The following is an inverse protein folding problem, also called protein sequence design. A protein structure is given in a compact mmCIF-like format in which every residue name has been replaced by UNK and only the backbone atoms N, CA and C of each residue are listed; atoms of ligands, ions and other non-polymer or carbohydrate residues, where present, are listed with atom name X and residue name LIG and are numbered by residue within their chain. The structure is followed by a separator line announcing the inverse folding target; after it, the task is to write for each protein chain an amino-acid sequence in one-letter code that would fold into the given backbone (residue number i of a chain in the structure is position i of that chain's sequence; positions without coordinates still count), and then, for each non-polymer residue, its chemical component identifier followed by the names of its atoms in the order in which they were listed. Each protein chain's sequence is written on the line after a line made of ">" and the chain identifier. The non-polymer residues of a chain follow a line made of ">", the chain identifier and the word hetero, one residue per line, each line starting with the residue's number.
data_IF_597768469859
#
_entry.id   IF_597768469859
#
_cell.length_a   1.000
_cell.length_b   1.000
_cell.length_c   1.000
_cell.angle_alpha   90.00
_cell.angle_beta   90.00
_cell.angle_gamma   90.00
#
_symmetry.space_group_name_H-M   'P 1'
#
loop_
_entity.id
_entity.type
_entity.pdbx_description
1 polymer ?
#
# COMPACT_ATOMS: atom_id res chain seq x y z
N UNK A 1 -34.83 -32.17 7.22
CA UNK A 1 -33.81 -31.68 7.77
C UNK A 1 -33.02 -31.56 7.35
N UNK A 2 -32.44 -30.55 6.49
CA UNK A 2 -31.40 -29.94 5.32
C UNK A 2 -30.92 -28.72 5.80
N UNK A 3 -29.61 -29.25 6.48
CA UNK A 3 -28.85 -28.17 7.10
C UNK A 3 -27.98 -27.58 5.66
N UNK A 4 -28.22 -26.57 4.79
CA UNK A 4 -27.50 -25.94 3.95
C UNK A 4 -26.26 -25.25 4.75
N UNK A 5 -25.14 -26.48 4.58
CA UNK A 5 -23.80 -25.30 5.33
C UNK A 5 -23.82 -24.14 4.81
N UNK A 6 -23.77 -23.04 5.24
CA UNK A 6 -23.28 -21.65 5.14
C UNK A 6 -21.65 -21.76 5.01
N UNK A 7 -20.87 -22.37 4.05
CA UNK A 7 -19.58 -21.89 4.00
C UNK A 7 -19.69 -20.60 4.48
N UNK A 8 -18.86 -20.37 5.33
CA UNK A 8 -18.52 -18.79 5.27
C UNK A 8 -17.18 -18.93 4.09
N UNK A 9 -17.83 -18.13 2.94
CA UNK A 9 -16.66 -18.05 2.00
C UNK A 9 -15.80 -16.95 2.55
N UNK A 10 -14.62 -17.57 3.23
CA UNK A 10 -13.76 -16.71 3.96
C UNK A 10 -13.71 -15.22 3.38
N UNK A 11 -14.07 -14.14 4.36
CA UNK A 11 -13.68 -13.06 3.89
C UNK A 11 -12.31 -12.80 3.45
N UNK A 12 -12.58 -11.80 2.18
CA UNK A 12 -11.66 -11.32 1.54
C UNK A 12 -10.51 -10.60 2.37
N UNK A 13 -9.02 -11.33 1.90
CA UNK A 13 -8.12 -10.13 3.39
C UNK A 13 -7.60 -8.99 2.57
N UNK A 14 -8.39 -8.19 2.84
CA UNK A 14 -7.93 -6.61 2.15
C UNK A 14 -6.65 -6.36 2.51
N UNK A 15 -6.43 -6.27 3.61
CA UNK A 15 -4.98 -5.68 4.18
C UNK A 15 -3.95 -7.07 3.35
N UNK A 16 -3.81 -7.55 3.38
CA UNK A 16 -2.94 -8.55 1.98
C UNK A 16 -3.03 -7.95 0.71
N UNK A 17 -4.29 -8.00 0.73
CA UNK A 17 -4.44 -7.26 -0.79
C UNK A 17 -4.02 -5.94 -1.45
N UNK A 18 -4.04 -5.12 -0.20
CA UNK A 18 -3.39 -3.87 -0.19
C UNK A 18 -1.64 -3.65 -0.05
N UNK A 19 -1.49 -4.91 0.52
CA UNK A 19 0.02 -5.11 0.79
C UNK A 19 0.76 -6.15 -0.07
N UNK A 20 0.16 -6.73 -1.14
CA UNK A 20 -0.07 -6.81 -2.62
C UNK A 20 0.50 -5.58 -3.67
N UNK A 21 -0.35 -4.74 -3.37
CA UNK A 21 -0.34 -3.60 -4.76
C UNK A 21 0.55 -2.51 -3.87
N UNK A 22 1.16 -2.31 -2.58
CA UNK A 22 2.02 -1.67 -2.45
C UNK A 22 3.18 -2.30 -2.73
N UNK A 23 3.80 -3.71 -2.70
CA UNK A 23 4.78 -4.32 -2.84
C UNK A 23 4.80 -3.96 -3.80
N UNK A 24 4.11 -4.07 -5.42
CA UNK A 24 4.33 -4.02 -6.68
C UNK A 24 4.24 -2.46 -7.11
N UNK A 25 3.72 -1.65 -6.23
CA UNK A 25 4.15 -0.18 -6.84
C UNK A 25 5.44 0.18 -6.31
N UNK A 26 6.02 -0.26 -5.48
CA UNK A 26 7.56 0.56 -4.93
C UNK A 26 8.09 -0.86 -5.71
N UNK A 27 8.27 -1.73 -5.91
CA UNK A 27 9.02 -2.46 -6.80
C UNK A 27 9.32 -2.12 -8.15
N UNK A 28 8.22 -1.29 -8.77
CA UNK A 28 7.93 -0.87 -10.16
C UNK A 28 9.23 0.21 -10.22
N UNK A 29 8.60 1.25 -9.59
CA UNK A 29 9.27 2.53 -8.94
C UNK A 29 11.09 2.61 -8.71
N UNK A 30 10.90 1.29 -7.89
CA UNK A 30 13.09 0.98 -7.53
C UNK A 30 13.53 0.12 -8.95
N UNK A 31 12.63 -0.31 -9.88
CA UNK A 31 13.02 -0.55 -10.79
C UNK A 31 13.96 -2.31 -10.57
N UNK A 32 13.04 -2.61 -9.60
CA UNK A 32 13.58 -4.16 -9.14
C UNK A 32 12.25 -5.49 -9.15
N UNK A 33 12.41 -6.70 -10.00
CA UNK A 33 11.06 -7.37 -9.90
C UNK A 33 10.71 -8.04 -8.18
N UNK A 34 11.52 -7.62 -6.95
CA UNK A 34 11.13 -7.72 -5.91
C UNK A 34 12.04 -6.93 -4.95
N UNK A 35 11.32 -6.17 -4.35
CA UNK A 35 11.65 -5.41 -2.86
C UNK A 35 11.77 -6.58 -2.08
N UNK A 36 12.51 -7.69 -2.03
CA UNK A 36 13.07 -8.75 -0.69
C UNK A 36 14.27 -8.43 -0.13
N UNK A 37 14.37 -8.47 1.19
CA UNK A 37 15.70 -8.90 2.23
C UNK A 37 15.31 -7.97 3.14
N UNK A 38 15.62 -7.96 4.24
CA UNK A 38 15.87 -7.42 5.98
C UNK A 38 17.15 -6.76 5.72
N UNK A 39 17.19 -6.09 4.62
CA UNK A 39 19.49 -6.22 4.74
C UNK A 39 19.83 -4.68 4.78
N UNK A 40 20.76 -4.76 5.93
CA UNK A 40 21.09 -3.45 6.19
C UNK A 40 22.01 -2.30 4.99
N UNK A 41 21.70 -2.77 3.91
CA UNK A 41 22.50 -2.01 2.78
C UNK A 41 21.72 -1.40 2.23
N UNK A 42 19.73 -1.63 2.30
CA UNK A 42 19.11 -0.40 1.57
C UNK A 42 18.19 0.48 2.84
N UNK A 43 18.65 -0.41 4.06
CA UNK A 43 17.75 0.66 5.28
C UNK A 43 16.48 0.08 4.94
N UNK A 44 15.27 0.48 6.25
CA UNK A 44 13.88 0.52 5.75
C UNK A 44 13.20 1.56 5.03
N UNK A 45 12.65 0.86 4.27
CA UNK A 45 11.74 2.03 3.31
C UNK A 45 10.50 2.56 4.04
N UNK A 46 10.23 3.52 5.00
CA UNK A 46 9.04 3.79 5.63
C UNK A 46 8.44 4.49 4.86
N UNK A 47 7.13 4.38 5.18
CA UNK A 47 6.15 4.79 4.55
C UNK A 47 5.12 5.29 5.60
N UNK A 48 4.05 6.21 5.16
CA UNK A 48 3.26 6.73 5.89
C UNK A 48 2.12 6.76 5.49
N UNK A 49 0.97 5.78 5.93
CA UNK A 49 -0.43 5.03 5.02
C UNK A 49 -1.31 5.94 5.46
N UNK A 50 -2.06 7.35 4.67
CA UNK A 50 -3.44 7.46 5.03
C UNK A 50 -4.13 6.19 4.28
N UNK A 51 -5.28 6.02 5.06
CA UNK A 51 -6.38 5.15 4.46
C UNK A 51 -7.59 5.94 4.75
N UNK A 52 -8.09 6.03 3.10
CA UNK A 52 -9.52 6.98 3.19
C UNK A 52 -10.95 5.63 3.26
N UNK A 53 -10.40 4.23 3.52
CA UNK A 53 -11.07 3.06 3.68
C UNK A 53 -10.89 2.30 5.61
N UNK A 54 -11.45 1.52 5.88
CA UNK A 54 -11.62 1.08 6.95
C UNK A 54 -10.75 -0.50 6.58
N UNK A 55 -9.07 -0.19 7.48
CA UNK A 55 -8.21 -1.37 7.02
C UNK A 55 -6.87 -1.32 8.47
N UNK A 56 -6.60 -2.43 8.33
CA UNK A 56 -5.76 -2.45 9.83
C UNK A 56 -4.22 -2.23 9.23
N UNK A 57 -3.79 -1.39 9.61
CA UNK A 57 -2.19 -0.65 8.93
C UNK A 57 -1.25 -1.60 9.75
N UNK A 58 -1.49 -2.38 10.93
CA UNK A 58 -0.52 -3.23 11.67
C UNK A 58 -0.94 -5.28 10.58
N UNK A 59 -1.74 -4.85 10.26
CA UNK A 59 -2.23 -6.00 9.82
C UNK A 59 -1.57 -6.23 7.81
N UNK A 60 -1.37 -4.85 7.54
CA UNK A 60 -1.09 -4.45 5.86
C UNK A 60 1.08 -4.80 6.80
N UNK A 61 0.86 -4.07 7.69
CA UNK A 61 2.57 -4.39 8.07
C UNK A 61 3.17 -5.86 8.29
N UNK A 62 2.59 -7.05 8.84
CA UNK A 62 2.29 -8.06 9.13
C UNK A 62 2.64 -8.94 7.52
N UNK A 63 1.79 -8.27 6.57
CA UNK A 63 2.33 -9.08 5.27
C UNK A 63 3.31 -8.38 4.64
N UNK A 64 3.74 -7.15 4.87
CA UNK A 64 4.94 -6.78 4.39
C UNK A 64 6.55 -7.50 5.37
N UNK A 65 6.45 -7.79 6.05
CA UNK A 65 7.48 -8.12 6.81
C UNK A 65 8.60 -8.99 6.51
N UNK A 66 8.31 -9.18 5.25
CA UNK A 66 9.61 -10.16 4.68
C UNK A 66 10.55 -9.20 3.36
N UNK A 67 9.78 -8.06 3.27
CA UNK A 67 10.36 -6.55 2.96
C UNK A 67 11.17 -5.27 3.27
N UNK A 68 11.91 -4.30 2.69
CA UNK A 68 12.19 -3.09 3.79
C UNK A 68 10.92 -2.77 4.09
N UNK A 69 9.78 -2.59 3.18
CA UNK A 69 8.89 -1.88 3.35
C UNK A 69 8.43 -1.53 4.58
N UNK A 70 7.96 -0.42 5.45
CA UNK A 70 7.43 -0.18 6.79
C UNK A 70 6.21 0.46 7.10
N UNK A 71 5.29 0.40 6.39
CA UNK A 71 4.17 1.08 6.26
C UNK A 71 3.81 1.42 8.02
N UNK A 72 3.39 2.78 8.00
CA UNK A 72 3.31 3.60 9.39
C UNK A 72 1.86 4.46 9.56
N UNK A 73 0.80 4.34 10.40
CA UNK A 73 -0.23 4.75 10.45
C UNK A 73 0.13 6.32 9.95
N UNK A 74 -0.66 7.42 9.20
CA UNK A 74 -0.30 8.83 8.49
C UNK A 74 -0.11 9.63 10.47
N UNK A 75 -1.37 9.41 11.06
CA UNK A 75 -1.63 9.83 12.28
C UNK A 75 -0.14 9.48 13.24
N UNK A 76 0.36 8.25 13.22
CA UNK A 76 2.00 8.24 13.99
C UNK A 76 3.05 9.17 12.80
N UNK A 77 2.56 9.73 11.89
CA UNK A 77 3.99 10.42 11.41
C UNK A 77 4.13 12.16 11.71
N UNK A 78 5.01 12.68 11.38
CA UNK A 78 5.19 13.94 11.31
C UNK A 78 5.33 14.30 9.96
N UNK A 79 5.10 15.57 9.82
CA UNK A 79 5.04 15.96 8.95
C UNK A 79 5.56 17.06 8.44
N UNK A 80 5.77 17.99 7.50
CA UNK A 80 6.80 19.37 7.54
C UNK A 80 6.09 19.78 5.89
N UNK A 81 5.45 20.90 5.88
CA UNK A 81 5.14 21.63 5.22
C UNK A 81 6.46 22.77 4.76
N UNK A 82 6.69 23.00 3.69
CA UNK A 82 7.48 23.50 2.62
C UNK A 82 7.18 24.47 1.73
N UNK A 83 7.52 25.87 1.49
CA UNK A 83 6.41 26.66 0.20
C UNK A 83 8.10 26.55 -0.46
N UNK A 84 7.45 26.90 -1.66
CA UNK A 84 8.85 27.29 -2.74
C UNK A 84 7.99 26.79 -3.95
N UNK A 85 9.12 27.17 -4.72
CA UNK A 85 8.75 26.82 -6.57
C UNK A 85 9.43 25.41 -7.12
N UNK A 86 8.16 24.78 -7.01
CA UNK A 86 8.44 22.97 -7.04
C UNK A 86 7.55 22.64 -8.90
N UNK A 87 8.11 23.67 -9.35
CA UNK A 87 7.87 23.72 -10.64
C UNK A 87 5.99 23.68 -11.03
N UNK A 88 5.03 22.77 -11.01
CA UNK A 88 3.61 23.45 -11.31
C UNK A 88 2.66 23.21 -9.29
N UNK A 89 3.52 23.21 -8.36
CA UNK A 89 3.66 23.31 -7.08
C UNK A 89 4.11 23.73 -6.56
N UNK A 90 3.57 25.07 -5.67
CA UNK A 90 3.71 25.53 -4.90
C UNK A 90 4.57 25.69 -3.32
N UNK A 91 4.09 24.25 -2.86
CA UNK A 91 4.49 23.85 -1.86
C UNK A 91 4.60 22.45 -1.75
N UNK A 92 5.49 21.67 -1.16
CA UNK A 92 5.53 20.41 -0.74
C UNK A 92 5.29 20.21 0.78
N UNK A 93 5.00 18.79 1.26
CA UNK A 93 4.18 18.07 1.91
C UNK A 93 5.42 16.98 1.88
N UNK A 94 6.73 17.36 3.15
CA UNK A 94 7.58 15.91 3.43
C UNK A 94 6.88 15.03 4.99
N UNK A 95 7.06 13.83 4.97
CA UNK A 95 7.09 13.15 5.85
C UNK A 95 7.85 12.32 6.50
N UNK A 96 7.85 12.06 7.97
CA UNK A 96 8.81 11.59 8.35
C UNK A 96 7.90 10.23 9.43
N UNK A 97 8.96 9.26 9.72
CA UNK A 97 9.02 7.96 10.51
C UNK A 97 8.72 9.09 12.06
N UNK A 98 8.80 8.09 13.06
CA UNK A 98 8.23 8.12 14.51
C UNK A 98 10.14 8.55 14.83
N UNK A 99 11.09 7.85 14.57
CA UNK A 99 12.48 7.82 14.37
C UNK A 99 13.08 9.24 14.07
N UNK A 100 12.35 9.93 13.34
CA UNK A 100 12.90 11.09 12.39
C UNK A 100 13.24 10.68 11.39
N UNK A 101 13.66 9.72 10.63
CA UNK A 101 13.45 9.48 9.04
C UNK A 101 12.67 9.65 8.09
N UNK A 102 13.01 9.93 6.84
CA UNK A 102 12.28 10.46 6.12
C UNK A 102 11.43 9.12 5.51
N UNK A 103 10.05 9.57 4.98
CA UNK A 103 9.15 8.60 5.05
C UNK A 103 8.30 9.16 3.36
N UNK A 104 8.47 8.21 2.74
CA UNK A 104 6.97 8.43 1.06
C UNK A 104 5.84 8.61 2.28
N UNK A 105 4.93 8.58 1.34
CA UNK A 105 3.35 9.23 1.56
C UNK A 105 2.26 8.35 0.50
N UNK A 106 1.55 7.72 1.57
CA UNK A 106 0.90 7.04 0.20
C UNK A 106 -0.47 7.29 1.07
N UNK A 107 -1.87 7.10 -0.20
CA UNK A 107 -3.24 6.73 0.46
C UNK A 107 -3.83 5.70 -0.40
N UNK A 108 -4.28 4.63 0.62
CA UNK A 108 -5.22 3.54 0.40
C UNK A 108 -6.77 4.55 -0.07
N UNK A 109 -6.69 4.90 -1.27
CA UNK A 109 -8.02 5.99 -1.80
C UNK A 109 -9.58 4.79 -2.09
N UNK A 110 -9.16 3.77 -2.25
CA UNK A 110 -10.35 2.66 -2.63
C UNK A 110 -10.04 1.06 -2.36
N UNK A 111 -10.79 0.11 -1.27
CA UNK A 111 -10.57 -1.09 -1.95
C UNK A 111 -11.77 -2.00 -2.08
N UNK A 112 -12.15 -2.70 -3.29
CA UNK A 112 -13.36 -3.21 -3.45
C UNK A 112 -13.13 -4.86 -4.21
N UNK A 113 -13.51 -5.84 -3.28
CA UNK A 113 -13.58 -7.00 -2.99
C UNK A 113 -14.64 -7.81 -3.85
N UNK A 114 -14.15 -8.42 -5.13
CA UNK A 114 -15.99 -8.88 -5.75
C UNK A 114 -15.83 -10.56 -5.55
N UNK A 115 -14.89 -10.80 -4.65
CA UNK A 115 -14.84 -12.11 -3.95
C UNK A 115 -13.93 -12.38 -2.79
N UNK A 116 -13.85 -13.54 -2.44
CA UNK A 116 -12.77 -14.03 -1.22
C UNK A 116 -11.15 -13.83 -1.96
N UNK A 117 -11.20 -13.82 -3.26
CA UNK A 117 -10.18 -14.02 -3.76
C UNK A 117 -9.46 -13.00 -4.89
N UNK A 118 -10.06 -12.15 -5.30
CA UNK A 118 -10.34 -10.84 -6.39
C UNK A 118 -10.60 -9.35 -5.35
N UNK A 119 -9.63 -8.34 -5.11
CA UNK A 119 -9.29 -7.00 -5.51
C UNK A 119 -9.26 -6.51 -5.50
N UNK A 120 -9.92 -5.09 -6.11
CA UNK A 120 -9.21 -4.05 -6.85
C UNK A 120 -8.91 -3.13 -5.59
N UNK A 121 -7.54 -2.34 -5.96
CA UNK A 121 -6.82 -1.17 -4.80
C UNK A 121 -6.77 -0.18 -5.64
N UNK A 122 -7.02 0.44 -4.77
CA UNK A 122 -6.61 2.01 -5.66
C UNK A 122 -5.44 2.84 -4.84
N UNK A 123 -4.68 3.19 -5.30
CA UNK A 123 -3.40 3.75 -4.40
C UNK A 123 -2.92 5.04 -4.68
N UNK A 124 -3.07 5.87 -4.23
CA UNK A 124 -2.37 7.61 -4.41
C UNK A 124 -1.64 8.55 -3.77
N UNK A 125 -0.30 8.57 -4.76
CA UNK A 125 0.80 9.22 -4.42
C UNK A 125 0.87 10.79 -4.77
N UNK A 126 1.73 11.62 -4.52
CA UNK A 126 1.85 12.87 -5.05
C UNK A 126 2.43 12.44 -6.70
N UNK A 127 0.93 13.43 -6.76
CA UNK A 127 0.81 13.59 -8.56
C UNK A 127 0.67 12.50 -9.59
N UNK A 128 0.32 11.20 -8.74
CA UNK A 128 -0.06 10.16 -9.63
C UNK A 128 -1.44 9.15 -8.87
N UNK A 129 -2.46 8.55 -9.84
CA UNK A 129 -3.43 7.80 -8.81
C UNK A 129 -3.23 6.11 -9.87
N UNK A 130 -3.22 5.23 -9.16
CA UNK A 130 -2.84 3.88 -9.72
C UNK A 130 -3.85 2.98 -9.18
N UNK A 131 -4.10 2.42 -10.15
CA UNK A 131 -5.40 0.80 -9.55
C UNK A 131 -4.96 -0.46 -10.07
N UNK A 132 -4.88 -1.64 -9.46
CA UNK A 132 -4.17 -2.71 -8.87
C UNK A 132 -5.67 -3.66 -9.25
N UNK A 133 -5.71 -4.54 -9.79
CA UNK A 133 -6.26 -5.77 -9.98
C UNK A 133 -5.24 -6.55 -8.96
N UNK A 134 -5.57 -7.30 -8.03
CA UNK A 134 -5.13 -7.89 -6.97
C UNK A 134 -6.13 -8.97 -6.99
N UNK A 135 -5.07 -10.53 -7.21
CA UNK A 135 -5.98 -11.76 -7.17
C UNK A 135 -4.46 -12.64 -6.20
N UNK A 136 -6.20 -13.74 -5.14
CA UNK A 136 -5.35 -14.68 -4.78
C UNK A 136 -4.95 -15.79 -5.12
N UNK A 137 -3.61 -16.46 -5.47
CA UNK A 137 -3.32 -17.96 -5.48
C UNK A 137 -3.05 -18.92 -4.13
N UNK A 138 -3.79 -19.28 -4.09
CA UNK A 138 -3.42 -20.15 -2.61
C UNK A 138 -3.39 -19.28 -1.80
N UNK A 139 -2.69 -18.87 -1.04
CA UNK A 139 -2.38 -18.36 0.35
C UNK A 139 -2.13 -16.78 0.23
N UNK A 140 -1.36 -16.46 -1.52
CA UNK A 140 -0.75 -15.57 -1.56
C UNK A 140 -1.39 -14.25 -2.45
N UNK A 141 -1.62 -13.27 -2.45
CA UNK A 141 -1.91 -12.16 -3.28
C UNK A 141 -0.98 -11.32 -4.16
N UNK A 142 -1.42 -11.52 -5.34
CA UNK A 142 -0.63 -10.91 -6.43
C UNK A 142 -1.07 -9.90 -7.09
N UNK A 143 -0.56 -9.20 -7.65
CA UNK A 143 -1.24 -8.12 -8.62
C UNK A 143 -1.10 -8.90 -10.01
N UNK A 144 -2.37 -8.85 -10.61
CA UNK A 144 -2.37 -9.45 -12.05
C UNK A 144 -2.70 -8.61 -13.38
N UNK A 145 -3.06 -7.23 -12.90
CA UNK A 145 -3.11 -5.96 -14.11
C UNK A 145 -2.43 -4.47 -12.40
N UNK A 146 -2.15 -3.78 -13.40
CA UNK A 146 -2.45 -2.56 -12.96
C UNK A 146 -2.60 -1.27 -14.02
N UNK A 147 -3.04 -0.39 -13.59
CA UNK A 147 -3.36 1.16 -14.75
C UNK A 147 -3.43 2.41 -14.03
N UNK A 148 -2.80 3.40 -14.30
CA UNK A 148 -2.82 4.91 -13.97
C UNK A 148 -4.20 5.21 -13.69
N UNK A 149 -4.56 5.56 -12.88
CA UNK A 149 -6.25 6.44 -12.54
C UNK A 149 -6.00 7.85 -13.12
N UNK A 150 -4.75 8.85 -12.84
CA UNK A 150 -4.77 9.91 -13.12
C UNK A 150 -3.23 10.42 -12.87
N UNK A 151 -2.53 11.11 -13.87
CA UNK A 151 -1.12 11.63 -13.50
C UNK A 151 -1.57 13.22 -13.34
N UNK A 152 -0.54 13.85 -12.72
CA UNK A 152 -0.49 15.61 -13.07
C UNK A 152 0.85 15.80 -13.60
#
# INVERSE_FOLDING_TARGET
>A
MTAIASREVGSADQEAAVAAAIRTLLADYVGKDTIEGTGEITGPLYLCLTREVELDTKKIASELVSTVIRPIPVEDCASRRVEGDFGMLTAMTYHFAPNGEEAGHMTVADIKCSGPARCIVDLDMVGSGDRYSVQRSGTKWRVVAHRNRWIV
#
